data_IF_069162251718
#
_entry.id   IF_069162251718
#
_cell.length_a   1.000
_cell.length_b   1.000
_cell.length_c   1.000
_cell.angle_alpha   90.00
_cell.angle_beta   90.00
_cell.angle_gamma   90.00
#
_symmetry.space_group_name_H-M   'P 1'
#
loop_
_entity.id
_entity.type
_entity.pdbx_description
1 polymer ?
#
# COMPACT_ATOMS: atom_id res chain seq x y z
N UNK A 1 -10.10 -34.44 -11.29
CA UNK A 1 -9.06 -34.26 -11.16
C UNK A 1 -8.97 -32.83 -10.88
N UNK A 2 -7.68 -32.12 -10.49
CA UNK A 2 -7.26 -30.25 -9.76
C UNK A 2 -8.00 -29.71 -10.74
N UNK A 3 -7.25 -29.79 -12.32
CA UNK A 3 -8.05 -29.23 -13.50
C UNK A 3 -9.53 -29.00 -13.73
N UNK A 4 -10.79 -29.98 -13.51
CA UNK A 4 -11.91 -30.22 -13.76
C UNK A 4 -12.21 -28.80 -12.92
N UNK A 5 -11.74 -28.83 -11.56
CA UNK A 5 -12.63 -27.93 -10.39
C UNK A 5 -11.96 -26.70 -10.85
N UNK A 6 -10.40 -26.02 -11.74
CA UNK A 6 -9.92 -24.72 -11.39
C UNK A 6 -9.61 -24.60 -12.93
N UNK A 7 -10.12 -25.31 -14.10
CA UNK A 7 -9.96 -24.82 -15.65
C UNK A 7 -8.77 -25.16 -15.51
N UNK A 8 -7.73 -24.22 -15.55
CA UNK A 8 -5.96 -24.36 -15.95
C UNK A 8 -5.30 -23.71 -14.92
N UNK A 9 -3.89 -23.99 -14.97
CA UNK A 9 -3.09 -23.51 -14.07
C UNK A 9 -3.18 -22.04 -14.01
N UNK A 10 -3.69 -21.24 -14.29
CA UNK A 10 -4.30 -19.78 -14.39
C UNK A 10 -5.43 -19.46 -13.05
N UNK A 11 -6.16 -20.09 -13.30
CA UNK A 11 -7.33 -20.61 -12.70
C UNK A 11 -7.05 -21.08 -10.99
N UNK A 12 -6.22 -22.18 -11.05
CA UNK A 12 -5.68 -22.43 -9.58
C UNK A 12 -4.34 -21.47 -9.21
N UNK A 13 -3.82 -21.01 -9.72
CA UNK A 13 -3.23 -19.46 -9.03
C UNK A 13 -4.36 -18.51 -8.77
N UNK A 14 -5.41 -17.97 -9.30
CA UNK A 14 -6.10 -17.46 -8.74
C UNK A 14 -6.54 -17.55 -7.74
N UNK A 15 -7.54 -18.78 -7.42
CA UNK A 15 -8.07 -19.51 -6.55
C UNK A 15 -7.34 -19.45 -5.09
N UNK A 16 -5.85 -19.44 -5.31
CA UNK A 16 -4.86 -19.32 -4.11
C UNK A 16 -4.55 -18.03 -3.43
N UNK A 17 -4.18 -17.09 -4.71
CA UNK A 17 -3.92 -16.15 -4.06
C UNK A 17 -5.09 -14.91 -4.03
N UNK A 18 -6.24 -14.31 -4.75
CA UNK A 18 -7.35 -13.77 -4.80
C UNK A 18 -7.75 -13.67 -3.34
N UNK A 19 -8.11 -14.39 -2.78
CA UNK A 19 -8.54 -14.18 -1.30
C UNK A 19 -7.64 -13.39 -0.36
N UNK A 20 -6.72 -13.83 -0.38
CA UNK A 20 -5.29 -13.34 0.41
C UNK A 20 -5.41 -11.37 0.25
N UNK A 21 -5.73 -11.47 -1.68
CA UNK A 21 -5.53 -10.05 -2.11
C UNK A 21 -6.72 -9.05 -1.64
N UNK A 22 -8.22 -9.88 -1.89
CA UNK A 22 -9.17 -9.06 -1.46
C UNK A 22 -8.85 -8.56 -0.14
N UNK A 23 -8.60 -10.03 0.93
CA UNK A 23 -8.19 -9.28 2.49
C UNK A 23 -7.46 -8.29 2.41
N UNK A 24 -6.02 -8.14 1.87
CA UNK A 24 -5.24 -7.14 1.84
C UNK A 24 -6.06 -5.80 1.55
N UNK A 25 -6.67 -5.13 0.52
CA UNK A 25 -7.56 -4.78 0.24
C UNK A 25 -8.55 -3.60 0.94
N UNK A 26 -9.45 -5.07 1.51
CA UNK A 26 -10.19 -4.39 2.15
C UNK A 26 -9.78 -3.89 3.85
N UNK A 27 -8.58 -4.22 4.19
CA UNK A 27 -8.01 -3.89 5.38
C UNK A 27 -7.46 -2.64 5.26
N UNK A 28 -7.03 -2.82 4.05
CA UNK A 28 -6.35 -1.20 3.59
C UNK A 28 -7.41 0.04 3.49
N UNK A 29 -8.60 -0.31 2.82
CA UNK A 29 -9.70 0.59 2.87
C UNK A 29 -10.23 0.92 4.00
N UNK A 30 -10.44 -0.23 4.90
CA UNK A 30 -10.65 0.51 6.35
C UNK A 30 -9.92 1.34 7.15
N UNK A 31 -8.63 1.20 7.06
CA UNK A 31 -7.45 2.03 7.54
C UNK A 31 -7.80 3.15 6.86
N UNK A 32 -7.67 3.33 5.83
CA UNK A 32 -8.11 4.91 4.86
C UNK A 32 -9.30 5.06 5.28
N UNK A 33 -10.57 4.55 5.81
CA UNK A 33 -11.80 4.74 5.82
C UNK A 33 -11.84 5.54 7.31
N UNK A 34 -11.12 4.81 8.35
CA UNK A 34 -11.04 5.05 9.76
C UNK A 34 -10.25 6.41 10.10
N UNK A 35 -8.87 6.61 9.14
CA UNK A 35 -8.33 7.95 9.49
C UNK A 35 -9.25 8.82 9.00
N UNK A 36 -10.09 8.80 7.48
CA UNK A 36 -10.36 9.97 7.03
C UNK A 36 -11.85 10.24 8.05
N UNK A 37 -12.79 9.66 9.11
CA UNK A 37 -13.53 9.93 9.69
C UNK A 37 -13.12 10.43 11.27
N UNK A 38 -11.89 10.67 11.34
CA UNK A 38 -11.16 11.12 12.65
C UNK A 38 -11.26 13.06 12.52
N UNK A 39 -11.45 13.74 13.19
CA UNK A 39 -11.42 15.14 13.32
C UNK A 39 -9.91 15.58 12.60
N UNK A 40 -10.31 16.96 11.69
CA UNK A 40 -8.93 17.47 11.31
C UNK A 40 -8.00 17.40 12.09
N UNK A 41 -8.16 18.02 13.30
CA UNK A 41 -7.27 18.24 14.16
C UNK A 41 -6.60 17.05 14.93
N UNK A 42 -7.46 15.55 15.06
CA UNK A 42 -6.81 14.90 15.38
C UNK A 42 -5.85 13.97 14.24
N UNK A 43 -6.36 14.16 12.77
CA UNK A 43 -5.57 13.45 11.47
C UNK A 43 -4.27 14.29 12.07
N UNK A 44 -4.06 15.64 12.09
CA UNK A 44 -3.24 16.60 11.81
C UNK A 44 -1.82 15.99 13.05
N UNK A 45 -2.50 15.74 13.70
CA UNK A 45 -1.74 15.02 15.53
C UNK A 45 -1.34 13.70 15.00
N UNK A 46 -1.74 12.86 14.17
CA UNK A 46 -1.83 11.29 14.93
C UNK A 46 -1.39 10.73 13.05
N UNK A 47 -1.07 11.43 12.15
CA UNK A 47 -1.20 10.95 10.66
C UNK A 47 0.07 10.37 10.61
N UNK A 48 1.43 10.31 11.66
CA UNK A 48 2.35 10.13 11.20
C UNK A 48 2.05 8.32 11.90
N UNK A 49 1.81 8.24 13.51
CA UNK A 49 1.82 7.37 14.21
C UNK A 49 0.61 5.96 13.21
N UNK A 50 -0.81 6.58 12.56
CA UNK A 50 -1.48 6.29 12.00
C UNK A 50 -1.03 5.56 10.55
N UNK A 51 -0.30 6.10 10.17
CA UNK A 51 0.53 5.47 8.52
C UNK A 51 1.16 4.05 9.08
N UNK A 52 2.42 4.50 10.06
CA UNK A 52 3.01 3.15 10.76
C UNK A 52 2.35 2.46 10.86
N UNK A 53 1.17 2.68 11.40
CA UNK A 53 0.03 1.44 12.27
C UNK A 53 -0.42 0.51 11.60
N UNK A 54 -0.86 1.06 10.24
CA UNK A 54 -1.42 0.81 9.43
C UNK A 54 -0.78 0.01 8.50
N UNK A 55 0.60 0.60 8.29
CA UNK A 55 1.25 -0.10 6.91
C UNK A 55 2.10 -1.46 7.37
N UNK A 56 2.21 -1.06 9.01
CA UNK A 56 2.67 -2.34 9.80
C UNK A 56 1.32 -3.68 9.73
N UNK A 57 0.32 -2.79 9.98
CA UNK A 57 -0.93 -3.82 9.96
C UNK A 57 -0.88 -4.45 8.44
N UNK A 58 -0.75 -4.27 7.81
CA UNK A 58 -0.96 -4.70 5.92
C UNK A 58 0.40 -5.70 6.18
N UNK A 59 1.59 -5.38 6.73
CA UNK A 59 2.65 -6.23 6.62
C UNK A 59 2.69 -7.36 7.47
N UNK A 60 2.09 -7.41 8.82
CA UNK A 60 1.45 -8.22 9.61
C UNK A 60 0.64 -9.61 8.99
N UNK A 61 -0.66 -8.97 7.95
CA UNK A 61 -1.41 -9.80 6.91
C UNK A 61 -0.51 -10.32 5.74
N UNK A 62 0.44 -9.47 5.56
CA UNK A 62 1.44 -10.49 4.17
C UNK A 62 1.98 -11.64 4.99
N UNK A 63 2.67 -11.61 6.19
CA UNK A 63 3.34 -12.27 6.77
C UNK A 63 2.26 -13.61 7.42
N UNK A 64 0.99 -13.12 7.29
CA UNK A 64 0.11 -14.20 7.96
C UNK A 64 -0.76 -15.20 6.54
N UNK A 65 -0.39 -14.30 5.37
CA UNK A 65 -0.58 -15.25 4.51
C UNK A 65 0.59 -15.27 3.63
N UNK A 66 1.73 -15.52 4.04
CA UNK A 66 3.25 -15.55 3.45
C UNK A 66 3.00 -16.36 2.21
N UNK A 67 2.50 -17.54 2.34
CA UNK A 67 3.28 -18.51 1.11
C UNK A 67 2.41 -17.90 -0.28
N UNK A 68 1.07 -17.15 -0.06
CA UNK A 68 0.02 -17.12 -1.28
C UNK A 68 0.71 -15.60 -1.66
N UNK A 69 0.99 -14.24 -0.75
CA UNK A 69 1.90 -13.36 -1.22
C UNK A 69 3.11 -14.32 -1.88
N UNK A 70 4.11 -15.33 -1.33
CA UNK A 70 5.46 -15.57 -1.97
C UNK A 70 5.10 -15.53 -3.75
N UNK A 71 3.54 -16.85 -3.93
CA UNK A 71 3.21 -17.35 -5.18
C UNK A 71 3.09 -15.88 -5.95
N UNK A 72 2.76 -15.15 -5.60
CA UNK A 72 2.38 -13.88 -6.28
C UNK A 72 3.22 -12.79 -6.85
N UNK A 73 4.23 -12.75 -6.10
CA UNK A 73 5.74 -12.14 -6.64
C UNK A 73 6.60 -13.55 -7.56
N UNK A 74 6.50 -14.49 -7.40
CA UNK A 74 6.97 -15.55 -7.93
C UNK A 74 6.73 -16.33 -9.08
N UNK A 75 5.57 -15.99 -8.82
CA UNK A 75 4.68 -15.84 -10.78
C UNK A 75 5.72 -15.05 -11.82
N UNK A 76 6.07 -15.90 -12.67
CA UNK A 76 6.40 -15.84 -14.03
C UNK A 76 5.89 -14.12 -15.03
N UNK A 77 4.75 -13.96 -14.72
CA UNK A 77 4.09 -13.10 -15.81
C UNK A 77 4.23 -11.64 -14.95
N UNK A 78 4.15 -11.70 -13.18
CA UNK A 78 4.35 -10.39 -12.69
C UNK A 78 2.45 -9.34 -12.61
N UNK A 79 2.28 -9.86 -14.04
CA UNK A 79 0.92 -9.02 -14.31
C UNK A 79 0.37 -9.25 -13.23
N UNK A 80 -0.23 -10.32 -12.19
CA UNK A 80 -1.38 -9.99 -11.19
C UNK A 80 -0.97 -9.22 -10.26
N UNK A 81 0.33 -9.56 -10.04
CA UNK A 81 1.23 -8.30 -8.80
C UNK A 81 1.30 -7.01 -8.75
N UNK A 82 1.64 -6.14 -10.46
CA UNK A 82 1.38 -5.03 -10.72
C UNK A 82 -0.28 -4.89 -10.81
N UNK A 83 -1.33 -5.41 -11.53
CA UNK A 83 -2.71 -5.01 -11.17
C UNK A 83 -3.11 -4.63 -9.45
N UNK A 84 -2.66 -5.76 -8.84
CA UNK A 84 -3.07 -5.80 -7.47
C UNK A 84 -2.25 -4.01 -6.62
N UNK A 85 -0.94 -3.72 -6.97
CA UNK A 85 -0.25 -2.80 -6.96
C UNK A 85 -1.01 -1.98 -7.32
N UNK A 86 -1.45 -1.27 -8.52
CA UNK A 86 -2.05 -0.30 -9.23
C UNK A 86 -3.36 0.01 -8.55
N UNK A 87 -4.45 -1.24 -8.11
CA UNK A 87 -5.46 -0.99 -7.29
C UNK A 87 -4.95 -0.80 -5.84
N UNK A 88 -3.85 -0.79 -4.94
CA UNK A 88 -3.48 -0.24 -3.90
C UNK A 88 -3.32 1.28 -4.05
N UNK A 89 -2.69 1.49 -5.43
CA UNK A 89 -2.11 3.42 -5.71
C UNK A 89 -3.57 3.62 -5.71
N UNK A 90 -4.30 3.13 -6.45
CA UNK A 90 -5.74 4.03 -6.83
C UNK A 90 -6.28 4.45 -5.47
N UNK A 91 -6.41 3.08 -4.12
CA UNK A 91 -6.65 3.83 -3.52
C UNK A 91 -5.90 5.01 -2.61
N UNK A 92 -4.43 4.53 -2.31
CA UNK A 92 -3.63 5.51 -1.34
C UNK A 92 -4.20 6.97 -2.31
N UNK A 93 -4.01 6.64 -3.57
CA UNK A 93 -3.99 8.22 -3.72
C UNK A 93 -4.98 9.30 -4.03
N UNK A 94 -6.40 8.68 -3.98
CA UNK A 94 -7.66 9.20 -3.77
C UNK A 94 -7.69 9.95 -2.28
N UNK A 95 -7.04 8.85 -1.23
CA UNK A 95 -7.22 9.06 0.32
C UNK A 95 -6.43 10.21 0.37
N UNK A 96 -5.38 10.36 -0.51
CA UNK A 96 -3.77 11.13 0.02
C UNK A 96 -4.61 12.58 -0.81
N UNK A 97 -5.15 12.58 -1.73
CA UNK A 97 -6.44 13.80 -2.55
C UNK A 97 -6.98 14.64 -1.31
N UNK A 98 -7.71 13.90 -0.74
CA UNK A 98 -8.68 13.78 0.64
C UNK A 98 -7.88 14.63 2.05
N UNK A 99 -6.19 14.12 2.01
CA UNK A 99 -5.69 14.17 3.41
C UNK A 99 -5.41 15.70 2.59
N UNK A 100 -4.63 15.89 1.74
CA UNK A 100 -4.18 17.07 1.01
C UNK A 100 -5.23 18.18 1.48
N UNK A 101 -6.54 18.35 0.75
CA UNK A 101 -7.54 19.01 0.47
C UNK A 101 -7.76 19.32 2.18
N UNK A 102 -8.14 18.19 3.08
CA UNK A 102 -8.28 18.72 4.66
C UNK A 102 -7.31 19.17 5.29
N UNK A 103 -5.86 19.40 5.04
CA UNK A 103 -5.14 19.92 5.60
C UNK A 103 -4.28 20.85 5.13
N UNK A 104 -5.05 21.24 4.10
CA UNK A 104 -4.80 22.48 3.47
C UNK A 104 -3.35 22.59 2.43
N UNK A 105 -2.61 21.34 2.07
CA UNK A 105 -1.83 21.43 1.54
C UNK A 105 -1.94 21.67 -0.30
N UNK A 106 -1.34 23.25 -0.37
CA UNK A 106 -1.06 23.57 -2.07
C UNK A 106 -0.59 22.54 -2.46
N UNK A 107 -1.01 22.81 -3.76
CA UNK A 107 -1.04 21.85 -5.06
C UNK A 107 0.14 23.13 -5.46
N UNK A 108 1.28 22.63 -5.36
CA UNK A 108 2.62 23.37 -5.44
C UNK A 108 2.93 23.32 -6.91
N UNK A 109 2.54 22.04 -7.50
CA UNK A 109 2.98 21.33 -9.12
C UNK A 109 1.55 21.66 -9.55
N UNK A 110 1.57 22.00 -10.74
CA UNK A 110 0.36 22.32 -11.69
C UNK A 110 -0.54 20.59 -11.59
N UNK A 111 -1.88 20.60 -11.95
CA UNK A 111 -3.27 19.23 -11.01
C UNK A 111 -2.09 18.04 -12.10
N UNK A 112 -2.24 18.38 -12.99
CA UNK A 112 -1.64 16.94 -13.98
C UNK A 112 -0.27 16.60 -13.38
N UNK A 113 0.52 17.53 -13.15
CA UNK A 113 2.37 17.30 -12.29
C UNK A 113 2.30 16.83 -11.33
N UNK A 114 1.33 17.20 -10.35
CA UNK A 114 0.98 16.80 -8.85
C UNK A 114 0.50 15.20 -9.12
N UNK A 115 -0.74 15.22 -9.77
CA UNK A 115 -1.38 13.48 -10.12
C UNK A 115 -0.18 12.14 -10.11
N UNK A 116 0.67 13.21 -11.42
CA UNK A 116 1.67 11.64 -12.23
C UNK A 116 2.65 11.89 -11.11
N UNK A 117 2.88 12.70 -10.17
CA UNK A 117 4.34 12.30 -8.88
C UNK A 117 3.77 11.60 -8.04
N UNK A 118 2.11 11.66 -7.42
CA UNK A 118 2.05 11.01 -6.09
C UNK A 118 1.64 9.45 -6.53
N UNK A 119 1.32 9.78 -8.28
CA UNK A 119 0.87 8.25 -8.85
C UNK A 119 2.11 7.53 -9.17
N UNK A 120 3.58 7.85 -9.25
CA UNK A 120 5.01 7.22 -8.92
C UNK A 120 5.42 6.62 -7.93
N UNK A 121 5.35 8.00 -6.79
CA UNK A 121 5.69 7.88 -5.51
C UNK A 121 5.29 6.72 -4.96
N UNK A 122 3.87 6.76 -4.92
CA UNK A 122 3.18 5.57 -4.38
C UNK A 122 3.22 4.06 -4.72
N UNK A 123 3.37 4.28 -6.04
CA UNK A 123 3.44 2.86 -6.78
C UNK A 123 5.22 2.65 -6.56
N UNK A 124 5.85 3.05 -5.68
CA UNK A 124 7.22 2.77 -5.61
C UNK A 124 7.17 2.51 -4.15
N UNK A 125 5.86 3.04 -3.25
CA UNK A 125 6.21 2.86 -2.33
C UNK A 125 5.82 1.61 -1.57
N UNK A 126 4.72 1.18 -2.77
CA UNK A 126 4.07 -0.61 -2.69
C UNK A 126 4.93 -1.07 -2.44
N UNK A 127 5.63 -1.05 -4.20
CA UNK A 127 6.45 -1.92 -4.25
C UNK A 127 7.67 -2.07 -3.47
N UNK A 128 8.54 -1.36 -2.83
CA UNK A 128 9.25 -1.28 -1.89
C UNK A 128 8.92 -2.04 -0.60
N UNK A 129 7.37 -2.08 -0.42
CA UNK A 129 6.81 -2.60 0.98
C UNK A 129 6.89 -4.44 0.77
N UNK A 130 6.84 -4.75 -0.84
CA UNK A 130 6.88 -5.77 -1.15
C UNK A 130 8.06 -6.94 -1.28
N UNK A 131 9.42 -5.78 -0.71
CA UNK A 131 10.20 -6.17 -0.44
C UNK A 131 10.83 -7.08 0.30
N UNK A 132 9.95 -7.36 1.32
CA UNK A 132 10.34 -7.49 2.90
C UNK A 132 10.29 -9.15 2.36
N UNK A 133 9.25 -9.69 1.09
CA UNK A 133 8.49 -10.72 0.49
C UNK A 133 9.85 -11.55 -0.17
N UNK A 134 10.17 -10.49 -1.23
CA UNK A 134 11.50 -10.83 -2.06
C UNK A 134 12.57 -10.58 -1.60
N UNK A 135 12.95 -10.47 -0.66
CA UNK A 135 14.39 -10.32 0.42
C UNK A 135 14.14 -11.32 1.39
N UNK A 136 13.44 -12.14 1.88
CA UNK A 136 13.29 -13.01 2.64
C UNK A 136 13.79 -12.59 3.97
N UNK A 137 13.00 -11.25 4.42
CA UNK A 137 12.49 -10.90 5.53
C UNK A 137 12.11 -11.75 6.83
N UNK A 138 12.51 -12.17 7.98
CA UNK A 138 11.89 -12.49 8.75
C UNK A 138 10.64 -11.12 8.98
N UNK A 139 9.37 -11.61 10.20
CA UNK A 139 8.31 -10.71 10.04
C UNK A 139 9.30 -9.90 11.16
N UNK A 140 9.92 -9.59 12.12
CA UNK A 140 10.65 -8.67 12.78
C UNK A 140 11.27 -7.82 12.07
N UNK A 141 12.36 -8.00 11.24
CA UNK A 141 13.29 -7.41 10.07
C UNK A 141 12.33 -6.52 9.01
N UNK A 142 11.51 -7.32 8.76
CA UNK A 142 10.46 -6.36 7.80
C UNK A 142 9.63 -5.17 8.54
N UNK A 143 9.27 -5.47 10.11
CA UNK A 143 8.55 -4.76 10.81
C UNK A 143 9.57 -3.53 10.77
N UNK A 144 11.10 -3.69 11.47
CA UNK A 144 11.94 -2.69 11.31
C UNK A 144 12.33 -1.98 10.02
N UNK A 145 12.31 -2.65 8.95
CA UNK A 145 12.84 -1.79 7.74
C UNK A 145 11.36 -1.42 7.26
N UNK A 146 9.83 -2.09 6.96
CA UNK A 146 8.70 -0.59 7.43
C UNK A 146 8.54 0.87 7.97
N UNK A 147 9.06 0.28 9.30
CA UNK A 147 9.24 1.90 9.91
C UNK A 147 10.55 3.01 9.21
N UNK A 148 11.45 2.82 8.93
CA UNK A 148 12.16 3.38 8.06
C UNK A 148 11.83 3.88 6.87
N UNK A 149 11.44 2.91 5.80
CA UNK A 149 10.76 3.44 4.99
C UNK A 149 9.42 4.34 4.62
N UNK A 150 8.92 3.77 5.55
CA UNK A 150 7.46 4.81 6.08
C UNK A 150 7.81 6.03 6.31
N UNK A 151 8.67 6.30 7.15
CA UNK A 151 9.52 8.07 7.92
C UNK A 151 10.30 8.19 6.94
N UNK A 152 10.43 7.76 5.57
CA UNK A 152 11.56 8.03 4.52
C UNK A 152 10.34 8.44 3.63
N UNK A 153 9.10 7.92 3.16
CA UNK A 153 8.03 8.30 2.13
C UNK A 153 7.70 9.37 2.91
N UNK A 154 7.22 9.78 4.14
CA UNK A 154 6.35 10.56 4.77
C UNK A 154 7.39 11.91 4.52
N UNK A 155 8.62 11.89 4.94
CA UNK A 155 9.57 12.78 4.73
C UNK A 155 10.17 13.44 3.44
N UNK A 156 9.90 12.96 2.66
CA UNK A 156 9.71 13.23 1.64
C UNK A 156 9.10 13.67 0.49
N UNK A 157 7.15 12.77 1.02
CA UNK A 157 5.69 13.76 0.91
C UNK A 157 5.82 15.13 1.60
N UNK A 158 6.35 15.51 2.85
CA UNK A 158 5.78 16.62 3.55
C UNK A 158 6.78 17.73 2.88
N UNK A 159 7.98 17.38 2.70
CA UNK A 159 9.09 17.92 1.95
C UNK A 159 8.19 18.82 0.24
N UNK A 160 7.91 17.98 -0.29
CA UNK A 160 6.81 18.42 -1.46
C UNK A 160 5.96 19.03 -1.65
N UNK A 161 4.75 18.21 -1.09
CA UNK A 161 3.49 18.43 -0.77
C UNK A 161 2.56 18.82 0.63
N UNK A 162 3.25 18.99 1.53
CA UNK A 162 2.86 19.68 3.12
C UNK A 162 3.08 21.36 3.12
N UNK A 163 2.29 21.93 3.89
CA UNK A 163 1.96 23.38 3.85
C UNK A 163 3.56 23.59 4.11
N UNK A 164 3.54 25.44 3.36
CA UNK A 164 4.44 25.68 3.83
C UNK A 164 4.60 26.14 4.79
N UNK A 165 6.31 26.07 5.54
CA UNK A 165 6.85 26.30 6.43
C UNK A 165 6.95 28.08 6.32
#
# INVERSE_FOLDING_TARGET
>A
SIYVRFGDKEGLFSAIVEPALSGMTERFLKIQEAFHHLDRTVQSSCVAEWEDGGTLELVDYMYDHLDEFRLLLDASSGTRFHRFVDELVRIEVEYTYRYMEAAGCPARLGDALTEQLLHIVTTSRFESIFEVIRHGMSREEAREYIRLLSRYHRTGFFAVFGPAQ
#
